data_IF_968965029594
#
_entry.id   IF_968965029594
#
_cell.length_a   1.000
_cell.length_b   1.000
_cell.length_c   1.000
_cell.angle_alpha   90.00
_cell.angle_beta   90.00
_cell.angle_gamma   90.00
#
_symmetry.space_group_name_H-M   'P 1'
#
loop_
_entity.id
_entity.type
_entity.pdbx_description
1 polymer ?
#
# COMPACT_ATOMS: atom_id res chain seq x y z
N UNK A 1 -23.78 -26.56 -26.07
CA UNK A 1 -22.31 -26.65 -25.83
C UNK A 1 -22.37 -25.54 -24.64
N UNK A 2 -21.79 -25.56 -23.51
CA UNK A 2 -21.40 -24.74 -22.02
C UNK A 2 -20.27 -24.07 -23.03
N UNK A 3 -20.72 -22.57 -22.81
CA UNK A 3 -19.18 -21.42 -23.24
C UNK A 3 -17.94 -22.30 -22.09
N UNK A 4 -17.11 -22.56 -22.42
CA UNK A 4 -15.64 -22.41 -21.94
C UNK A 4 -15.52 -20.75 -21.43
N UNK A 5 -16.18 -20.23 -20.31
CA UNK A 5 -15.53 -19.32 -19.86
C UNK A 5 -14.14 -18.91 -19.71
N UNK A 6 -13.51 -18.26 -20.83
CA UNK A 6 -12.07 -17.81 -20.82
C UNK A 6 -11.85 -17.51 -19.59
N UNK A 7 -10.90 -18.27 -18.79
CA UNK A 7 -10.49 -17.42 -17.83
C UNK A 7 -9.47 -16.38 -18.05
N UNK A 8 -10.24 -15.20 -17.85
CA UNK A 8 -9.71 -13.66 -17.51
C UNK A 8 -8.39 -13.26 -17.39
N UNK A 9 -8.30 -13.92 -15.73
CA UNK A 9 -7.17 -13.90 -14.92
C UNK A 9 -6.07 -14.94 -14.16
N UNK A 10 -5.44 -14.89 -13.93
CA UNK A 10 -4.62 -16.29 -13.33
C UNK A 10 -4.09 -15.99 -12.01
N UNK A 11 -4.35 -16.54 -11.27
CA UNK A 11 -4.08 -16.33 -9.73
C UNK A 11 -2.64 -17.27 -9.40
N UNK A 12 -1.65 -16.77 -8.79
CA UNK A 12 -1.02 -17.52 -8.00
C UNK A 12 -0.92 -16.75 -6.86
N UNK A 13 -1.13 -18.01 -5.73
CA UNK A 13 -1.35 -17.57 -4.70
C UNK A 13 -0.36 -18.24 -3.82
N UNK A 14 0.00 -17.25 -2.56
CA UNK A 14 1.24 -17.84 -1.18
C UNK A 14 2.65 -17.91 -1.93
N UNK A 15 2.67 -17.16 -2.99
CA UNK A 15 4.06 -17.13 -2.46
C UNK A 15 5.27 -16.15 -1.64
N UNK A 16 5.70 -17.44 -1.25
CA UNK A 16 6.59 -16.87 -0.29
C UNK A 16 7.71 -15.45 -0.61
N UNK A 17 7.99 -14.26 -0.41
CA UNK A 17 8.82 -13.44 -0.71
C UNK A 17 9.97 -13.37 0.43
N UNK A 18 9.52 -14.03 1.80
CA UNK A 18 10.42 -14.07 2.72
C UNK A 18 9.57 -15.03 3.83
N UNK A 19 10.90 -16.12 3.72
CA UNK A 19 11.10 -17.65 4.25
C UNK A 19 11.20 -17.17 5.66
N UNK A 20 10.36 -17.99 6.54
CA UNK A 20 10.34 -18.16 7.68
C UNK A 20 11.59 -18.11 8.25
N UNK A 21 12.00 -17.46 9.65
CA UNK A 21 12.95 -16.94 10.09
C UNK A 21 13.10 -18.28 11.95
N UNK A 22 13.27 -19.67 11.80
CA UNK A 22 13.59 -20.00 13.14
C UNK A 22 14.37 -19.22 14.34
N UNK A 23 15.07 -18.18 13.84
CA UNK A 23 15.46 -17.52 15.15
C UNK A 23 15.16 -16.13 15.48
N UNK A 24 14.02 -16.15 15.04
CA UNK A 24 13.33 -14.92 15.24
C UNK A 24 11.70 -15.54 15.65
N UNK A 25 11.68 -16.79 15.04
CA UNK A 25 10.22 -17.02 15.34
C UNK A 25 9.20 -16.52 14.01
N UNK A 26 10.05 -15.72 12.63
CA UNK A 26 9.19 -15.01 12.31
C UNK A 26 8.51 -16.36 11.23
N UNK A 27 7.06 -16.11 11.06
CA UNK A 27 6.24 -16.88 10.08
C UNK A 27 6.99 -17.09 8.58
N UNK A 28 6.57 -17.64 7.51
CA UNK A 28 6.68 -17.26 5.68
C UNK A 28 5.77 -16.04 5.45
N UNK A 29 6.56 -14.90 4.87
CA UNK A 29 5.39 -14.06 4.59
C UNK A 29 4.94 -14.15 3.17
N UNK A 30 3.88 -13.93 2.58
CA UNK A 30 3.07 -14.20 1.52
C UNK A 30 2.49 -13.28 0.85
N UNK A 31 2.52 -13.70 -0.76
CA UNK A 31 1.64 -12.71 -1.68
C UNK A 31 0.99 -13.66 -2.39
N UNK A 32 -0.29 -13.09 -2.83
CA UNK A 32 -1.13 -13.62 -4.29
C UNK A 32 -1.15 -12.25 -5.51
N UNK A 33 -0.43 -13.10 -6.64
CA UNK A 33 -0.30 -12.43 -7.91
C UNK A 33 -1.47 -12.59 -8.57
N UNK A 34 -2.22 -11.87 -9.21
CA UNK A 34 -3.22 -11.37 -10.23
C UNK A 34 -2.72 -11.45 -11.24
N UNK A 35 -2.29 -11.95 -12.85
CA UNK A 35 -2.27 -11.31 -13.94
C UNK A 35 -3.04 -11.58 -14.85
N UNK A 36 -3.58 -10.42 -15.68
CA UNK A 36 -3.90 -10.75 -16.97
C UNK A 36 -3.76 -12.00 -17.79
N UNK A 37 -4.55 -12.84 -18.07
CA UNK A 37 -4.40 -13.75 -19.33
C UNK A 37 -4.11 -13.61 -20.45
N UNK A 38 -4.60 -12.66 -21.23
CA UNK A 38 -4.64 -12.30 -22.52
C UNK A 38 -4.05 -10.62 -22.62
N UNK A 39 -2.28 -11.20 -23.14
CA UNK A 39 -1.43 -9.73 -22.79
C UNK A 39 -0.87 -10.09 -24.25
N UNK A 40 -0.42 -8.67 -25.01
CA UNK A 40 0.41 -8.53 -25.64
C UNK A 40 1.92 -8.24 -25.63
N UNK A 41 1.82 -8.18 -24.16
CA UNK A 41 3.26 -7.27 -23.54
C UNK A 41 3.22 -7.07 -22.31
N UNK A 42 4.25 -6.72 -21.15
CA UNK A 42 4.31 -7.35 -20.28
C UNK A 42 3.27 -6.25 -19.17
N UNK A 43 2.73 -6.07 -18.36
CA UNK A 43 1.84 -5.20 -17.86
C UNK A 43 2.45 -4.34 -17.01
N UNK A 44 1.82 -3.02 -16.57
CA UNK A 44 2.14 -2.16 -15.03
C UNK A 44 1.46 -3.04 -14.02
N UNK A 45 2.02 -2.93 -12.55
CA UNK A 45 2.53 -3.95 -11.71
C UNK A 45 1.75 -2.86 -10.37
N UNK A 46 0.96 -3.17 -9.98
CA UNK A 46 0.26 -2.76 -8.83
C UNK A 46 0.80 -3.16 -7.25
N UNK A 47 1.35 -3.22 -6.78
CA UNK A 47 0.97 -4.11 -5.24
C UNK A 47 0.31 -2.96 -4.37
N UNK A 48 -0.23 -3.72 -3.83
CA UNK A 48 -1.85 -3.93 -2.69
C UNK A 48 -1.14 -4.01 -1.71
N UNK A 49 -1.09 -2.67 -0.33
CA UNK A 49 -1.29 -3.38 0.87
C UNK A 49 -2.38 -3.24 1.58
N UNK A 50 -2.55 -4.05 2.32
CA UNK A 50 -3.90 -4.18 3.25
C UNK A 50 -3.93 -2.95 4.37
N UNK A 51 -5.44 -2.68 4.85
CA UNK A 51 -5.55 -2.16 5.92
C UNK A 51 -6.06 -3.08 6.72
N UNK A 52 -5.88 -2.88 8.49
CA UNK A 52 -6.89 -3.78 9.00
C UNK A 52 -5.71 -3.07 10.70
N UNK A 53 -5.37 -1.59 11.01
CA UNK A 53 -5.26 -0.94 11.82
C UNK A 53 -3.94 -1.54 12.15
N UNK A 54 -2.69 -2.42 11.94
CA UNK A 54 -1.20 -2.48 12.03
C UNK A 54 -1.47 -4.21 12.66
N UNK A 55 -3.06 -4.34 13.24
CA UNK A 55 -3.20 -5.58 14.21
C UNK A 55 -3.88 -6.96 13.24
N UNK A 56 -4.44 -6.50 12.22
CA UNK A 56 -5.45 -6.91 11.62
C UNK A 56 -5.07 -7.17 10.09
N UNK A 57 -6.02 -7.77 9.44
CA UNK A 57 -6.53 -8.32 8.12
C UNK A 57 -5.37 -9.46 7.31
N UNK A 58 -5.92 -9.66 6.04
CA UNK A 58 -5.06 -10.59 5.60
C UNK A 58 -5.20 -10.61 3.80
N UNK A 59 -4.27 -10.72 2.93
CA UNK A 59 -3.94 -10.59 1.69
C UNK A 59 -5.71 -11.53 0.94
N UNK A 60 -6.03 -12.68 1.18
CA UNK A 60 -7.00 -12.83 0.87
C UNK A 60 -8.25 -11.97 1.03
N UNK A 61 -8.73 -11.58 1.72
CA UNK A 61 -9.97 -10.62 2.03
C UNK A 61 -9.80 -9.56 0.61
N UNK A 62 -8.92 -9.05 0.19
CA UNK A 62 -8.38 -8.33 -1.24
C UNK A 62 -8.45 -9.36 -2.16
N UNK A 63 -8.56 -10.15 -2.45
CA UNK A 63 -8.43 -10.90 -3.66
C UNK A 63 -9.81 -10.59 -4.80
N UNK A 64 -10.67 -9.55 -4.80
CA UNK A 64 -11.54 -9.20 -5.48
C UNK A 64 -10.70 -7.66 -6.28
N UNK A 65 -10.18 -7.11 -5.24
CA UNK A 65 -9.21 -5.61 -5.86
C UNK A 65 -8.04 -6.56 -6.58
N UNK A 66 -7.65 -7.71 -6.88
CA UNK A 66 -6.36 -7.89 -7.48
C UNK A 66 -7.01 -8.55 -8.72
N UNK A 67 -8.28 -9.34 -8.89
CA UNK A 67 -9.34 -9.93 -9.78
C UNK A 67 -9.86 -8.57 -10.39
N UNK A 68 -9.85 -7.77 -9.75
CA UNK A 68 -10.72 -6.44 -10.71
C UNK A 68 -9.16 -5.54 -11.61
N UNK A 69 -8.42 -5.32 -11.12
CA UNK A 69 -7.56 -4.75 -11.86
C UNK A 69 -6.81 -5.82 -12.55
N UNK A 70 -6.58 -7.02 -12.54
CA UNK A 70 -6.23 -7.68 -13.55
C UNK A 70 -6.86 -7.75 -14.93
N UNK A 71 -7.84 -7.68 -14.40
CA UNK A 71 -9.11 -7.56 -15.70
C UNK A 71 -9.30 -6.30 -16.23
N UNK A 72 -8.31 -5.25 -15.82
CA UNK A 72 -8.30 -3.83 -16.17
C UNK A 72 -6.51 -3.89 -17.03
N UNK A 73 -6.14 -5.03 -17.44
CA UNK A 73 -5.09 -5.37 -17.77
C UNK A 73 -3.68 -4.52 -16.86
N UNK A 74 -3.81 -4.63 -15.48
CA UNK A 74 -3.01 -4.02 -14.18
C UNK A 74 -2.70 -5.65 -13.50
N UNK A 75 -1.62 -5.94 -13.62
CA UNK A 75 -0.76 -7.11 -12.95
C UNK A 75 -1.13 -6.56 -11.27
N UNK A 76 -1.35 -7.50 -10.48
CA UNK A 76 -1.79 -6.75 -9.29
C UNK A 76 -1.51 -8.10 -8.43
N UNK A 77 -0.27 -7.23 -7.17
CA UNK A 77 0.00 -8.26 -6.06
C UNK A 77 -0.70 -8.01 -4.50
N UNK A 78 -0.99 -8.80 -4.12
CA UNK A 78 -1.49 -8.49 -2.75
C UNK A 78 -0.69 -8.45 -1.48
N UNK A 79 -0.18 -8.13 -1.50
CA UNK A 79 1.21 -8.89 0.11
C UNK A 79 0.13 -8.61 1.87
N UNK A 80 0.89 -9.75 2.22
CA UNK A 80 0.77 -9.90 3.62
C UNK A 80 1.58 -9.47 4.03
N UNK A 81 1.82 -8.77 5.26
CA UNK A 81 2.65 -8.75 6.20
C UNK A 81 3.00 -8.88 7.42
N UNK A 82 4.05 -8.98 8.53
CA UNK A 82 3.71 -9.44 9.96
C UNK A 82 2.68 -8.50 10.97
N UNK A 83 2.43 -8.51 11.92
CA UNK A 83 1.34 -7.57 12.76
C UNK A 83 1.03 -7.82 13.95
N UNK A 84 1.28 -6.45 14.85
CA UNK A 84 0.96 -5.90 15.71
C UNK A 84 0.32 -6.87 17.00
N UNK A 85 1.04 -7.20 17.95
CA UNK A 85 2.10 -7.04 18.59
C UNK A 85 3.36 -7.61 18.38
N UNK A 86 3.21 -9.05 17.32
CA UNK A 86 4.54 -9.54 16.71
C UNK A 86 5.24 -8.81 16.29
N UNK A 87 5.23 -7.95 15.61
CA UNK A 87 5.60 -6.80 14.51
C UNK A 87 5.74 -5.04 14.74
N UNK A 88 6.23 -4.39 14.48
CA UNK A 88 6.16 -3.14 15.24
C UNK A 88 5.90 -2.35 13.51
N UNK A 89 5.91 -0.94 13.78
CA UNK A 89 5.37 -0.18 12.35
C UNK A 89 6.78 -0.56 11.62
N UNK A 90 7.91 -0.33 11.72
CA UNK A 90 9.27 -0.48 11.11
C UNK A 90 9.81 -1.91 10.38
N UNK A 91 9.24 -3.00 10.86
CA UNK A 91 9.59 -4.47 10.68
C UNK A 91 8.46 -4.60 9.94
N UNK A 92 7.09 -4.03 9.61
CA UNK A 92 6.15 -4.00 8.60
C UNK A 92 6.27 -3.64 7.69
N UNK A 93 6.76 -2.24 7.56
CA UNK A 93 7.25 -1.60 6.70
C UNK A 93 8.71 -2.36 5.68
N UNK A 94 9.37 -2.66 6.70
CA UNK A 94 10.53 -3.57 5.95
C UNK A 94 10.23 -4.66 5.18
N UNK A 95 9.58 -5.61 5.93
CA UNK A 95 8.81 -6.33 5.12
C UNK A 95 8.72 -5.91 3.62
N UNK A 96 7.20 -5.31 3.97
CA UNK A 96 6.94 -4.32 2.39
C UNK A 96 7.70 -4.10 1.53
N UNK A 97 9.04 -3.52 1.78
CA UNK A 97 10.14 -3.43 1.27
C UNK A 97 10.35 -5.09 0.39
N UNK A 98 10.84 -5.76 1.37
CA UNK A 98 11.35 -6.92 0.29
C UNK A 98 10.58 -7.58 -0.40
N UNK A 99 8.71 -7.56 -0.10
CA UNK A 99 8.00 -7.72 -0.86
C UNK A 99 7.81 -7.34 -2.27
N UNK A 100 8.43 -5.68 -2.52
CA UNK A 100 8.77 -5.21 -3.46
C UNK A 100 10.02 -5.60 -4.56
N UNK A 101 10.88 -5.79 -3.47
CA UNK A 101 12.45 -6.27 -4.20
C UNK A 101 11.65 -7.67 -4.49
N UNK A 102 11.39 -8.53 -3.87
CA UNK A 102 10.81 -9.78 -4.82
C UNK A 102 9.72 -9.80 -5.79
N UNK A 103 9.19 -8.39 -5.72
CA UNK A 103 8.15 -8.07 -7.35
C UNK A 103 9.36 -7.72 -8.32
N UNK A 104 10.32 -6.58 -7.60
CA UNK A 104 11.41 -6.47 -8.70
C UNK A 104 12.10 -7.53 -9.35
N UNK A 105 12.24 -8.36 -8.90
CA UNK A 105 13.16 -9.54 -9.21
C UNK A 105 12.36 -10.74 -9.89
N UNK A 106 11.19 -10.52 -9.84
CA UNK A 106 9.98 -12.19 -10.08
C UNK A 106 9.20 -11.87 -10.89
N UNK A 107 8.89 -10.66 -11.16
CA UNK A 107 6.96 -9.88 -11.58
C UNK A 107 7.17 -10.55 -13.01
N UNK A 108 8.14 -10.39 -14.07
CA UNK A 108 8.63 -10.61 -15.45
C UNK A 108 7.73 -11.73 -15.63
N UNK A 109 8.20 -13.13 -14.96
CA UNK A 109 7.55 -14.67 -14.80
C UNK A 109 6.24 -14.77 -14.81
N UNK A 110 5.91 -13.93 -14.16
CA UNK A 110 3.92 -13.55 -14.43
C UNK A 110 3.53 -12.49 -15.48
N UNK A 111 4.19 -11.99 -16.15
CA UNK A 111 3.73 -11.15 -17.05
C UNK A 111 3.49 -9.15 -16.57
N UNK A 112 4.15 -9.50 -15.44
CA UNK A 112 4.28 -7.92 -15.02
C UNK A 112 5.92 -7.16 -15.55
N UNK A 113 5.88 -5.68 -15.53
CA UNK A 113 6.64 -5.18 -15.85
C UNK A 113 7.96 -4.74 -14.64
N UNK A 114 8.82 -5.62 -14.65
CA UNK A 114 9.66 -4.59 -13.42
C UNK A 114 9.89 -3.32 -13.05
N UNK A 115 10.13 -2.63 -14.29
CA UNK A 115 10.04 -1.21 -14.75
C UNK A 115 9.52 -0.31 -14.25
N UNK A 116 8.38 -0.65 -14.19
CA UNK A 116 7.02 -0.06 -14.38
C UNK A 116 6.41 -1.06 -12.62
N UNK A 117 6.28 -0.75 -11.36
CA UNK A 117 6.20 -0.72 -10.58
C UNK A 117 5.37 0.08 -9.49
N UNK A 118 3.93 -0.34 -8.95
CA UNK A 118 3.30 0.90 -8.25
C UNK A 118 3.00 0.00 -7.23
N UNK A 119 2.78 0.93 -5.80
CA UNK A 119 2.36 0.89 -4.72
C UNK A 119 0.93 1.50 -4.26
N UNK A 120 0.13 0.33 -3.66
CA UNK A 120 -1.06 1.12 -3.37
C UNK A 120 -1.46 0.77 -1.73
N UNK A 121 -2.32 1.07 -1.01
CA UNK A 121 -2.84 1.32 0.20
C UNK A 121 -3.93 1.83 0.79
N UNK A 122 -4.73 0.95 1.47
CA UNK A 122 -5.60 1.42 2.36
C UNK A 122 -5.25 1.57 3.67
N UNK A 123 -6.21 2.88 4.22
CA UNK A 123 -5.82 2.44 5.91
C UNK A 123 -4.47 2.78 5.98
N UNK A 124 -4.91 1.89 7.06
CA UNK A 124 -2.93 1.50 7.78
C UNK A 124 -2.56 0.71 6.42
N UNK A 125 -2.50 0.29 6.08
CA UNK A 125 -2.15 -0.05 4.51
C UNK A 125 -1.29 0.61 3.64
N UNK A 126 -1.67 1.90 3.49
CA UNK A 126 -1.83 3.28 3.28
C UNK A 126 -0.45 4.37 3.53
N UNK A 127 -0.72 3.66 4.84
CA UNK A 127 0.40 4.72 6.14
C UNK A 127 1.92 4.02 5.38
N UNK A 128 1.81 2.78 5.90
CA UNK A 128 2.73 1.73 5.22
C UNK A 128 3.90 1.49 3.57
N UNK A 129 2.65 1.79 3.08
CA UNK A 129 2.91 2.00 1.50
C UNK A 129 3.14 3.71 1.35
N UNK A 130 2.92 4.69 2.08
CA UNK A 130 3.53 5.69 2.18
C UNK A 130 4.83 5.84 2.80
N UNK A 131 4.97 4.97 4.02
CA UNK A 131 6.44 5.60 4.36
C UNK A 131 7.51 4.56 3.69
N UNK A 132 7.29 3.34 2.95
CA UNK A 132 7.82 2.74 2.00
C UNK A 132 8.36 3.13 1.22
N UNK A 133 7.42 4.10 0.65
CA UNK A 133 7.46 4.60 -1.01
C UNK A 133 8.27 5.92 -0.80
N UNK A 134 8.28 6.75 0.61
CA UNK A 134 8.98 7.99 0.45
C UNK A 134 10.55 8.11 1.07
N UNK A 135 10.26 7.17 2.51
CA UNK A 135 11.29 6.51 3.41
C UNK A 135 12.60 6.18 2.25
N UNK A 136 13.38 6.65 2.21
CA UNK A 136 14.66 5.82 1.29
C UNK A 136 15.54 4.63 2.00
N UNK A 137 15.52 4.42 3.59
CA UNK A 137 16.02 3.85 4.00
C UNK A 137 15.68 2.43 3.73
N UNK A 138 14.61 1.62 3.77
CA UNK A 138 13.69 0.57 3.77
C UNK A 138 14.42 -0.15 2.46
N UNK A 139 14.34 0.68 1.29
CA UNK A 139 14.90 -0.22 -0.27
C UNK A 139 16.43 -0.51 0.08
N UNK A 140 17.67 1.17 0.74
CA UNK A 140 18.10 0.42 1.17
C UNK A 140 19.11 -0.63 1.98
N UNK A 141 18.00 -0.87 3.24
CA UNK A 141 18.12 -2.16 4.05
C UNK A 141 17.83 -3.23 3.04
N UNK A 142 16.94 -3.14 2.05
CA UNK A 142 16.43 -4.28 1.46
C UNK A 142 17.39 -4.21 0.53
N UNK A 143 18.79 -3.86 0.50
CA UNK A 143 19.43 -3.79 -0.94
C UNK A 143 18.81 -3.31 -2.02
N UNK A 144 18.17 -2.98 -2.47
CA UNK A 144 18.13 -2.15 -4.00
C UNK A 144 17.58 -0.95 -3.89
N UNK A 145 17.91 0.02 -4.74
CA UNK A 145 16.96 1.19 -5.17
C UNK A 145 15.53 1.24 -5.09
N UNK A 146 15.33 2.64 -4.85
CA UNK A 146 13.70 2.38 -5.13
C UNK A 146 12.89 2.34 -6.37
N UNK A 147 12.21 0.98 -6.58
CA UNK A 147 11.89 0.76 -7.74
C UNK A 147 10.52 1.40 -8.31
N UNK A 148 9.99 2.28 -7.62
CA UNK A 148 8.57 2.74 -7.91
C UNK A 148 8.54 3.67 -8.40
N UNK A 149 7.57 3.90 -9.35
CA UNK A 149 7.24 4.39 -10.39
C UNK A 149 6.08 5.16 -9.52
N UNK A 150 5.44 5.23 -8.95
CA UNK A 150 4.26 5.92 -7.93
C UNK A 150 3.43 5.33 -6.72
N UNK A 151 2.59 5.82 -6.34
CA UNK A 151 2.31 5.72 -5.08
C UNK A 151 0.80 6.03 -4.98
N UNK A 152 -0.31 5.32 -5.06
CA UNK A 152 -1.24 5.26 -4.60
C UNK A 152 -1.91 5.27 -3.30
N UNK A 153 -2.45 6.67 -2.66
CA UNK A 153 -3.21 6.32 -1.36
C UNK A 153 -5.01 6.40 -1.16
N UNK A 154 -4.90 5.48 -0.54
CA UNK A 154 -6.89 5.13 -0.69
C UNK A 154 -7.18 5.64 1.07
N UNK A 155 -7.86 6.58 1.41
CA UNK A 155 -7.80 6.99 3.12
C UNK A 155 -6.69 6.56 3.74
N UNK A 156 -5.79 6.80 3.42
CA UNK A 156 -4.62 6.58 4.27
C UNK A 156 -4.12 6.96 6.00
N UNK A 157 -4.41 5.95 6.85
CA UNK A 157 -4.20 6.50 8.09
C UNK A 157 -2.90 6.71 8.58
N UNK A 158 -2.51 7.64 9.19
CA UNK A 158 -1.25 7.72 10.05
C UNK A 158 -0.34 8.27 9.26
N UNK A 159 -0.27 9.14 8.39
CA UNK A 159 0.17 10.23 7.24
C UNK A 159 1.04 10.94 8.48
N UNK A 160 0.72 11.36 9.41
CA UNK A 160 0.93 11.90 10.32
C UNK A 160 0.68 11.67 12.11
N UNK A 161 1.47 10.42 12.40
CA UNK A 161 1.33 9.47 13.10
C UNK A 161 2.11 10.10 15.02
N UNK A 162 2.45 11.17 14.50
CA UNK A 162 3.57 12.10 15.92
C UNK A 162 2.61 13.05 16.23
N UNK A 163 1.49 13.78 15.30
CA UNK A 163 0.69 14.70 15.72
C UNK A 163 -0.38 14.12 16.41
N UNK A 164 -0.86 12.95 15.94
CA UNK A 164 -2.02 12.04 16.27
C UNK A 164 -1.79 11.33 17.63
N UNK A 165 -0.38 10.88 17.47
CA UNK A 165 -0.15 10.00 19.22
C UNK A 165 0.30 11.24 20.45
N UNK A 166 0.58 12.12 19.63
CA UNK A 166 0.64 13.66 20.47
C UNK A 166 -0.32 13.87 21.20
N UNK A 167 -1.21 14.02 20.36
CA UNK A 167 -2.44 14.77 20.74
C UNK A 167 -3.50 13.71 21.96
N UNK A 168 -3.26 12.37 21.82
CA UNK A 168 -4.49 11.10 22.36
C UNK A 168 -3.43 10.69 23.08
N UNK A 169 -4.04 10.01 24.33
CA UNK A 169 -3.64 9.38 25.48
C UNK A 169 -4.25 7.77 25.25
N UNK A 170 -3.24 6.88 25.81
CA UNK A 170 -3.47 5.32 25.05
C UNK A 170 -3.19 4.74 27.04
N UNK A 171 -3.90 4.07 27.09
CA UNK A 171 -3.61 2.96 28.29
C UNK A 171 -2.25 1.77 27.57
N UNK A 172 -1.69 1.73 28.26
CA UNK A 172 -0.90 0.37 28.03
C UNK A 172 -1.41 -0.56 27.40
N UNK A 173 -0.70 -1.70 26.29
CA UNK A 173 -1.56 -2.46 25.50
C UNK A 173 -2.13 -2.10 24.32
N UNK A 174 -2.08 -0.69 24.50
CA UNK A 174 -2.90 -0.22 23.33
C UNK A 174 -2.19 -0.68 22.00
N UNK A 175 -3.03 -1.10 21.34
CA UNK A 175 -2.77 -1.27 19.53
C UNK A 175 -1.71 -0.57 19.18
N UNK A 176 -1.46 0.79 19.62
CA UNK A 176 -1.26 1.93 18.90
C UNK A 176 0.21 1.76 19.30
N UNK A 177 0.61 1.81 20.69
CA UNK A 177 1.76 2.18 21.72
C UNK A 177 2.53 0.15 21.30
N UNK A 178 1.44 -0.88 21.33
CA UNK A 178 2.33 -1.70 20.71
C UNK A 178 2.59 -2.01 19.45
N UNK A 179 2.61 -1.03 18.22
CA UNK A 179 2.60 -1.08 17.49
C UNK A 179 3.88 0.15 17.25
N UNK A 180 3.59 1.22 17.73
CA UNK A 180 4.68 2.71 17.51
C UNK A 180 5.34 3.15 18.79
N UNK A 181 5.41 2.09 19.55
CA UNK A 181 5.61 2.38 21.22
C UNK A 181 5.11 3.91 21.64
N UNK A 182 5.67 4.17 23.39
CA UNK A 182 5.57 5.35 23.37
C UNK A 182 6.62 6.51 23.44
N UNK A 183 8.04 6.38 22.16
CA UNK A 183 8.83 7.40 22.09
C UNK A 183 8.13 8.11 21.11
N UNK A 184 8.10 9.75 21.40
CA UNK A 184 7.75 10.43 20.01
C UNK A 184 8.73 10.34 19.46
N UNK A 185 9.97 10.42 19.44
CA UNK A 185 10.86 10.50 18.31
C UNK A 185 10.75 8.88 17.05
N UNK A 186 10.32 8.13 17.38
CA UNK A 186 9.84 7.00 16.84
C UNK A 186 8.60 7.22 16.06
N UNK A 187 7.77 8.39 16.79
CA UNK A 187 6.43 8.33 15.99
C UNK A 187 6.67 9.25 14.89
N UNK A 188 7.50 10.01 15.06
CA UNK A 188 7.94 11.15 13.95
C UNK A 188 8.41 10.52 13.08
N UNK A 189 9.33 9.14 13.00
CA UNK A 189 10.47 8.24 12.00
C UNK A 189 8.60 7.52 12.06
N UNK A 190 7.96 6.72 12.41
CA UNK A 190 6.37 6.20 11.86
C UNK A 190 6.22 7.22 10.84
N UNK A 191 6.01 8.61 10.98
CA UNK A 191 5.20 9.54 10.24
C UNK A 191 5.77 9.71 8.79
N UNK A 192 5.08 9.05 7.81
CA UNK A 192 5.09 9.60 6.29
C UNK A 192 5.94 10.82 5.80
N UNK A 193 4.86 12.13 6.51
CA UNK A 193 5.12 13.55 5.92
C UNK A 193 6.19 14.22 6.44
N UNK A 194 7.35 13.61 7.65
CA UNK A 194 8.50 14.33 7.82
C UNK A 194 9.51 13.67 7.30
N UNK A 195 9.05 12.80 6.05
CA UNK A 195 10.19 12.01 5.22
C UNK A 195 10.05 12.37 3.53
N UNK A 196 9.33 13.39 3.61
CA UNK A 196 9.44 13.93 2.51
C UNK A 196 10.16 14.98 1.67
N UNK A 197 10.23 14.65 0.06
CA UNK A 197 11.34 14.97 -0.42
C UNK A 197 11.48 15.23 -1.95
N UNK A 198 11.98 15.82 -2.33
CA UNK A 198 11.78 16.20 -4.34
C UNK A 198 11.88 15.10 -4.99
N UNK A 199 12.73 13.74 -4.50
CA UNK A 199 13.23 13.00 -5.21
C UNK A 199 12.28 11.40 -4.79
N UNK A 200 11.11 11.86 -4.09
CA UNK A 200 9.87 10.58 -3.81
C UNK A 200 9.60 10.40 -5.07
N UNK A 201 8.77 9.14 -5.20
CA UNK A 201 7.46 8.82 -6.25
C UNK A 201 6.92 9.68 -6.22
N UNK A 202 6.58 10.37 -7.36
CA UNK A 202 4.95 10.88 -7.62
C UNK A 202 3.79 10.31 -7.03
N UNK A 203 2.64 11.08 -6.25
CA UNK A 203 1.57 10.10 -5.40
C UNK A 203 0.25 10.50 -6.30
N UNK A 204 -0.33 9.65 -6.21
CA UNK A 204 -2.40 10.01 -6.28
C UNK A 204 -2.69 9.42 -4.74
N UNK A 205 -3.44 10.58 -4.77
CA UNK A 205 -3.94 10.50 -3.28
C UNK A 205 -5.58 10.28 -2.93
N UNK A 206 -6.35 10.16 -2.56
CA UNK A 206 -8.14 9.57 -2.06
C UNK A 206 -8.05 9.96 -0.82
N UNK A 207 -9.13 10.66 -0.72
CA UNK A 207 -9.54 10.91 0.87
C UNK A 207 -11.33 10.72 1.07
N UNK A 208 -11.87 9.85 1.88
CA UNK A 208 -13.23 10.31 1.88
C UNK A 208 -13.51 11.38 2.80
N UNK A 209 -14.50 11.88 2.64
CA UNK A 209 -14.69 13.19 2.81
C UNK A 209 -16.00 12.86 4.23
N UNK A 210 -16.18 11.53 4.38
CA UNK A 210 -17.26 11.41 5.55
C UNK A 210 -15.85 10.30 6.58
N UNK A 211 -14.85 10.37 6.59
CA UNK A 211 -13.66 9.25 7.23
C UNK A 211 -13.92 10.07 8.66
N UNK A 212 -12.71 8.67 9.22
CA UNK A 212 -12.61 8.82 10.67
C UNK A 212 -12.01 10.70 10.81
N UNK A 213 -11.84 11.30 11.96
CA UNK A 213 -11.60 12.53 11.91
C UNK A 213 -9.61 12.20 12.22
N UNK A 214 -9.10 11.62 12.79
CA UNK A 214 -7.59 11.79 12.91
C UNK A 214 -7.27 10.86 11.06
N UNK A 215 -7.70 10.39 10.57
CA UNK A 215 -7.58 10.60 8.92
C UNK A 215 -7.85 11.55 8.16
N UNK A 216 -8.93 12.15 8.27
CA UNK A 216 -9.26 13.72 7.45
C UNK A 216 -7.98 14.39 8.11
N UNK A 217 -7.79 14.77 9.45
CA UNK A 217 -6.58 15.84 9.81
C UNK A 217 -5.14 14.98 9.33
N UNK A 218 -4.72 14.10 9.02
CA UNK A 218 -3.51 13.20 9.12
C UNK A 218 -4.07 14.01 7.84
N UNK A 219 -4.39 13.34 6.46
CA UNK A 219 -4.54 13.30 5.05
C UNK A 219 -4.07 15.22 4.95
N UNK A 220 -4.92 15.92 5.47
CA UNK A 220 -4.66 17.53 5.04
C UNK A 220 -3.36 17.78 5.46
N UNK A 221 -2.87 17.80 6.81
CA UNK A 221 -1.44 18.17 7.09
C UNK A 221 -0.46 17.39 6.34
N UNK A 222 -0.55 16.08 5.79
CA UNK A 222 0.30 15.45 4.77
C UNK A 222 0.37 16.37 3.46
N UNK A 223 -0.84 16.50 2.94
CA UNK A 223 -1.02 17.26 1.65
C UNK A 223 -0.55 18.64 1.34
N UNK A 224 -0.67 19.35 2.93
CA UNK A 224 -0.07 20.76 2.89
C UNK A 224 1.43 20.66 3.49
N UNK A 225 2.20 19.76 3.99
CA UNK A 225 3.54 19.78 4.13
C UNK A 225 4.06 18.84 2.63
N UNK A 226 3.29 17.94 1.70
CA UNK A 226 3.19 17.66 0.34
C UNK A 226 3.94 19.33 -0.27
N UNK A 227 2.92 20.05 -0.64
CA UNK A 227 2.86 21.44 -1.32
C UNK A 227 4.15 21.97 -1.51
N UNK A 228 5.36 21.91 -0.10
CA UNK A 228 6.84 22.36 -0.19
C UNK A 228 7.60 21.43 -1.83
N UNK A 229 7.24 20.35 -2.14
CA UNK A 229 7.62 19.61 -2.83
C UNK A 229 6.92 19.17 -4.33
N UNK A 230 5.78 19.05 -4.60
CA UNK A 230 4.67 19.12 -5.34
C UNK A 230 3.60 20.25 -5.14
N UNK A 231 3.69 21.05 -6.43
CA UNK A 231 3.21 22.16 -6.18
C UNK A 231 1.77 22.16 -6.01
N UNK A 232 1.25 20.93 -6.79
CA UNK A 232 -0.23 20.91 -7.03
C UNK A 232 -0.39 19.55 -6.82
N UNK A 233 -0.60 18.93 -5.11
CA UNK A 233 -0.64 17.21 -4.80
C UNK A 233 -1.94 17.40 -5.89
N UNK A 234 -1.96 15.78 -6.62
CA UNK A 234 -2.90 15.07 -7.08
C UNK A 234 -3.75 14.78 -5.83
N UNK A 235 -4.66 15.12 -5.15
CA UNK A 235 -5.66 14.88 -4.16
C UNK A 235 -7.08 15.22 -4.10
N UNK A 236 -7.70 14.27 -4.17
CA UNK A 236 -9.06 13.72 -4.19
C UNK A 236 -10.05 13.92 -3.26
N UNK A 237 -11.28 14.72 -2.87
CA UNK A 237 -12.01 14.18 -1.71
C UNK A 237 -13.19 13.43 -2.16
N UNK A 238 -13.40 12.37 -2.20
CA UNK A 238 -14.55 12.13 -2.11
C UNK A 238 -15.69 11.83 -0.85
N UNK A 239 -16.74 13.21 -1.66
CA UNK A 239 -17.30 14.13 -0.44
C UNK A 239 -18.13 13.09 0.36
N UNK A 240 -18.80 11.85 -0.57
CA UNK A 240 -19.65 11.08 0.54
C UNK A 240 -19.18 9.24 0.81
N UNK A 241 -17.82 9.29 0.66
CA UNK A 241 -16.77 8.53 1.15
C UNK A 241 -16.83 8.09 2.66
N UNK A 242 -17.34 7.10 3.51
CA UNK A 242 -16.75 6.81 4.90
C UNK A 242 -15.76 5.70 4.53
N UNK A 243 -14.71 5.82 5.61
CA UNK A 243 -13.68 5.13 5.51
C UNK A 243 -13.30 3.52 4.44
N UNK A 244 -13.98 2.68 5.66
CA UNK A 244 -14.53 0.95 4.43
C UNK A 244 -14.80 1.22 2.87
N UNK A 245 -16.16 2.38 2.75
CA UNK A 245 -16.49 2.20 1.58
C UNK A 245 -15.55 2.81 0.14
N UNK A 246 -14.40 3.35 1.17
CA UNK A 246 -13.18 3.95 0.00
C UNK A 246 -12.56 2.75 -1.04
N UNK A 247 -12.40 1.76 0.06
CA UNK A 247 -11.96 0.44 -0.30
C UNK A 247 -12.88 -0.65 -0.98
N UNK A 248 -14.36 -0.66 -0.68
CA UNK A 248 -14.81 -1.40 -0.98
C UNK A 248 -15.83 -0.85 -2.27
N UNK A 249 -15.71 0.60 -2.79
CA UNK A 249 -16.21 0.72 -4.31
C UNK A 249 -15.43 0.51 -5.36
N UNK A 250 -14.23 -0.31 -4.96
CA UNK A 250 -13.82 -1.20 -6.05
C UNK A 250 -14.60 -2.16 -6.23
N UNK A 251 -15.43 -2.77 -5.70
CA UNK A 251 -16.38 -3.99 -6.19
C UNK A 251 -17.10 -3.91 -7.40
N UNK A 252 -17.32 -2.45 -7.79
CA UNK A 252 -17.93 -2.18 -9.08
C UNK A 252 -16.92 -1.72 -9.82
N UNK A 253 -17.05 -3.00 -10.93
CA UNK A 253 -15.39 -2.81 -12.21
C UNK A 253 -15.87 -1.29 -13.02
N UNK A 254 -17.25 -1.03 -13.00
CA UNK A 254 -17.26 0.74 -13.29
C UNK A 254 -16.81 2.35 -13.23
N UNK A 255 -16.26 1.67 -11.63
CA UNK A 255 -16.06 2.80 -11.12
C UNK A 255 -14.62 3.64 -11.54
N UNK A 256 -15.07 5.02 -11.48
CA UNK A 256 -13.97 5.79 -12.02
C UNK A 256 -12.59 6.08 -11.90
N UNK A 257 -12.30 5.28 -10.44
CA UNK A 257 -11.21 5.69 -9.80
C UNK A 257 -10.21 4.35 -10.60
N UNK A 258 -10.76 3.30 -11.55
CA UNK A 258 -10.05 2.23 -12.44
C UNK A 258 -9.36 3.25 -13.73
N UNK A 259 -10.09 4.15 -13.93
CA UNK A 259 -9.44 4.74 -14.95
C UNK A 259 -8.68 6.12 -14.76
N UNK A 260 -8.57 6.56 -13.75
CA UNK A 260 -8.09 7.99 -12.68
C UNK A 260 -6.29 7.01 -12.45
N UNK A 261 -6.44 5.52 -11.74
CA UNK A 261 -5.29 5.12 -11.08
C UNK A 261 -4.82 4.80 -12.34
N UNK A 262 -4.83 4.09 -13.32
CA UNK A 262 -4.79 4.09 -14.86
C UNK A 262 -4.29 5.00 -15.51
N UNK A 263 -4.60 5.85 -16.11
CA UNK A 263 -4.22 7.75 -15.86
C UNK A 263 -2.98 8.03 -15.75
N UNK A 264 -3.26 8.10 -14.17
CA UNK A 264 -1.55 8.42 -12.97
C UNK A 264 -0.41 7.21 -13.80
N UNK A 265 -0.97 5.75 -13.77
CA UNK A 265 0.26 5.28 -13.93
C UNK A 265 0.78 5.51 -14.85
N UNK A 266 0.32 5.63 -16.38
CA UNK A 266 0.65 6.00 -17.65
C UNK A 266 1.14 7.22 -17.95
N UNK A 267 1.03 7.82 -17.10
CA UNK A 267 1.39 8.96 -17.24
C UNK A 267 3.27 9.38 -16.74
N UNK A 268 3.28 7.89 -15.66
CA UNK A 268 4.93 7.88 -15.57
C UNK A 268 5.46 6.72 -15.96
#
# INVERSE_FOLDING_TARGET
MPGCAFKTVQRSKDKVYLPADPATGKSNQKLNVFNPVKRKQLTDVLIFVHGGSWNSGRKEIYNFFGTRWARKNVLTVIVDYPKSPKANYDEMAFDIAKSVKWVKENIASYGGNPDRIFISGHSAGGHLAALVGIKKDYFLRAGIANPLKGIVLIDAAGLDMYGYLKAESFEPGNTYLNTFTNDPEIWKEASPMYHLHKNMPPMLIYRGGKTYPSIEESNEKFVTALKAYVPVPDYHILKNKKHVPMILQFFNSSNARYREIVGFMKAQ
#
